data_IF_493685125265
#
_entry.id   IF_493685125265
#
_cell.length_a   1.000
_cell.length_b   1.000
_cell.length_c   1.000
_cell.angle_alpha   90.00
_cell.angle_beta   90.00
_cell.angle_gamma   90.00
#
_symmetry.space_group_name_H-M   'P 1'
#
loop_
_entity.id
_entity.type
_entity.pdbx_description
1 polymer ?
#
# COMPACT_ATOMS: atom_id res chain seq x y z
N UNK A 1 33.00 -1.26 -2.43
CA UNK A 1 31.98 -0.11 -2.43
C UNK A 1 30.57 -0.27 -2.87
N UNK A 2 29.87 -0.33 -1.77
CA UNK A 2 29.01 -0.01 -1.71
C UNK A 2 28.04 0.97 -2.36
N UNK A 3 27.54 0.23 -3.85
CA UNK A 3 26.50 1.15 -4.71
C UNK A 3 25.68 1.77 -3.83
N UNK A 4 25.49 2.75 -3.39
CA UNK A 4 24.46 3.93 -2.88
C UNK A 4 23.03 3.51 -3.92
N UNK A 5 22.21 2.96 -3.92
CA UNK A 5 21.07 3.09 -4.94
C UNK A 5 20.18 4.43 -4.41
N UNK A 6 20.46 5.68 -6.08
CA UNK A 6 19.70 6.50 -5.67
C UNK A 6 17.97 6.74 -5.40
N UNK A 7 17.44 5.52 -5.31
CA UNK A 7 15.99 5.27 -5.14
C UNK A 7 16.61 3.77 -4.40
N UNK A 8 15.77 3.75 -3.04
CA UNK A 8 15.98 2.81 -1.86
C UNK A 8 14.24 2.78 -1.33
N UNK A 9 13.86 1.49 -0.62
CA UNK A 9 12.82 1.59 -0.45
C UNK A 9 13.06 0.94 1.09
N UNK A 10 12.32 1.62 1.71
CA UNK A 10 12.45 0.83 3.59
C UNK A 10 10.91 0.21 3.56
N UNK A 11 11.25 -1.39 3.26
CA UNK A 11 9.77 -2.05 3.47
C UNK A 11 9.96 -2.45 4.63
N UNK A 12 9.12 -2.15 6.14
CA UNK A 12 8.75 -2.47 7.21
C UNK A 12 7.72 -3.63 7.38
N UNK A 13 8.54 -4.82 7.10
CA UNK A 13 7.98 -6.31 7.21
C UNK A 13 8.58 -6.65 8.38
N UNK A 14 7.37 -7.54 8.91
CA UNK A 14 8.40 -8.05 10.23
C UNK A 14 8.82 -8.95 10.51
N UNK A 15 9.89 -9.14 8.90
CA UNK A 15 10.27 -10.32 9.11
C UNK A 15 12.01 -10.68 8.16
N UNK A 16 12.14 -9.90 7.27
CA UNK A 16 12.97 -10.29 6.17
C UNK A 16 14.42 -9.27 5.78
N UNK A 17 15.29 -9.50 5.94
CA UNK A 17 16.44 -8.88 5.14
C UNK A 17 17.30 -9.07 4.12
N UNK A 18 16.36 -9.32 2.53
CA UNK A 18 16.22 -9.62 1.38
C UNK A 18 15.12 -9.54 -0.03
N UNK A 19 15.28 -9.88 -0.92
CA UNK A 19 14.08 -9.30 -1.67
C UNK A 19 13.09 -10.62 -1.61
N UNK A 20 12.04 -10.11 -1.36
CA UNK A 20 11.42 -11.19 -0.83
C UNK A 20 9.66 -10.70 -1.04
N UNK A 21 8.66 -11.37 -1.74
CA UNK A 21 7.31 -11.78 -2.29
C UNK A 21 6.64 -11.20 -0.52
N UNK A 22 6.24 -10.55 -0.11
CA UNK A 22 5.59 -10.51 1.42
C UNK A 22 4.12 -10.31 1.03
N UNK A 23 3.64 -11.43 2.09
CA UNK A 23 2.57 -11.33 1.89
C UNK A 23 1.92 -9.74 3.68
N UNK A 24 0.95 -9.38 3.12
CA UNK A 24 0.25 -8.26 3.86
C UNK A 24 -0.85 -8.83 4.55
N UNK A 25 -0.89 -9.21 5.93
CA UNK A 25 -2.08 -9.49 6.35
C UNK A 25 -3.12 -8.22 6.69
N UNK A 26 -2.77 -7.19 7.54
CA UNK A 26 -3.52 -6.24 7.54
C UNK A 26 -3.23 -4.86 7.44
N UNK A 27 -1.96 -4.22 7.29
CA UNK A 27 -1.12 -2.91 6.91
C UNK A 27 0.10 -3.08 6.76
N UNK A 28 0.35 -2.95 5.44
CA UNK A 28 2.02 -2.83 4.70
C UNK A 28 2.14 -1.70 4.69
N UNK A 29 3.23 -0.78 4.68
CA UNK A 29 3.84 0.66 4.88
C UNK A 29 5.20 0.67 4.27
N UNK A 30 5.18 1.52 3.24
CA UNK A 30 6.90 1.44 2.36
C UNK A 30 6.84 2.79 1.86
N UNK A 31 8.28 3.17 2.68
CA UNK A 31 8.67 4.36 2.58
C UNK A 31 10.01 4.70 0.94
N UNK A 32 9.70 5.18 0.28
CA UNK A 32 10.82 5.58 -0.70
C UNK A 32 11.23 6.87 0.06
N UNK A 33 12.73 6.76 -0.05
CA UNK A 33 13.42 7.73 -0.18
C UNK A 33 14.11 8.11 -1.36
N UNK A 34 14.71 9.15 -1.77
CA UNK A 34 15.56 9.49 -2.95
C UNK A 34 16.74 10.27 -2.88
N UNK A 35 17.85 9.97 -3.34
CA UNK A 35 19.03 10.83 -2.41
C UNK A 35 20.29 10.01 -3.61
N UNK A 36 21.25 10.93 -3.20
CA UNK A 36 23.01 10.51 -3.66
C UNK A 36 23.35 9.35 -2.64
N UNK A 37 22.68 9.74 -1.46
CA UNK A 37 23.66 9.01 -0.23
C UNK A 37 22.68 8.28 0.71
N UNK A 38 22.64 7.42 1.49
CA UNK A 38 21.99 7.24 3.13
C UNK A 38 21.77 8.86 4.20
N UNK A 39 22.75 9.35 3.88
CA UNK A 39 22.85 10.84 4.35
C UNK A 39 22.01 11.90 3.78
N UNK A 40 22.23 11.48 2.51
CA UNK A 40 21.25 12.66 1.55
C UNK A 40 20.75 12.13 0.93
N UNK A 41 19.57 12.02 1.58
CA UNK A 41 17.86 11.03 0.83
C UNK A 41 17.03 11.62 1.73
N UNK A 42 16.06 12.17 0.86
CA UNK A 42 14.91 12.96 1.62
C UNK A 42 13.68 12.01 1.40
N UNK A 43 12.76 11.83 2.20
CA UNK A 43 11.57 11.13 1.55
C UNK A 43 10.62 11.74 0.78
N UNK A 44 10.78 10.69 -0.11
CA UNK A 44 9.85 10.96 -1.09
C UNK A 44 8.42 10.87 -1.53
N UNK A 45 7.70 9.77 -0.94
CA UNK A 45 6.72 8.99 -1.12
C UNK A 45 6.46 8.02 -0.19
N UNK A 46 5.57 8.01 0.77
CA UNK A 46 5.04 6.86 1.37
C UNK A 46 3.38 6.52 1.04
N UNK A 47 3.47 4.63 0.86
CA UNK A 47 2.60 3.70 0.45
C UNK A 47 2.37 3.03 1.42
N UNK A 48 0.69 2.95 1.28
CA UNK A 48 0.35 2.05 2.77
C UNK A 48 -1.15 1.28 2.00
N UNK A 49 -0.44 0.07 2.21
CA UNK A 49 -2.00 -0.94 2.01
C UNK A 49 -2.57 -1.27 3.34
N UNK A 50 -3.60 -1.20 3.13
CA UNK A 50 -4.67 -1.70 4.20
C UNK A 50 -5.85 -2.56 3.92
N UNK A 51 -5.97 -3.61 5.14
CA UNK A 51 -7.05 -4.50 4.58
C UNK A 51 -8.07 -4.63 6.00
N UNK A 52 -9.34 -4.24 6.18
CA UNK A 52 -9.99 -4.07 6.93
C UNK A 52 -11.17 -4.76 6.54
N UNK A 53 -12.15 -4.75 7.71
CA UNK A 53 -13.46 -6.02 7.70
C UNK A 53 -14.42 -5.13 8.46
N UNK A 54 -15.00 -4.84 7.79
CA UNK A 54 -16.56 -3.96 8.55
C UNK A 54 -17.83 -4.72 7.83
N UNK A 55 -18.30 -4.87 9.10
CA UNK A 55 -20.11 -5.01 9.29
C UNK A 55 -20.69 -4.30 8.51
N UNK A 56 -21.85 -4.29 8.20
CA UNK A 56 -22.36 -3.37 7.39
C UNK A 56 -24.12 -3.97 7.41
N UNK A 57 -25.24 -3.93 7.70
CA UNK A 57 -26.52 -4.60 7.83
C UNK A 57 -26.24 -6.11 8.09
N UNK A 58 -25.76 -6.54 8.66
CA UNK A 58 -25.55 -8.01 9.35
C UNK A 58 -24.23 -8.51 7.95
N UNK A 59 -23.95 -8.18 6.70
CA UNK A 59 -23.23 -8.33 5.87
C UNK A 59 -21.81 -8.05 6.10
N UNK A 60 -20.29 -8.59 5.85
CA UNK A 60 -19.47 -8.41 6.45
C UNK A 60 -18.84 -8.19 4.55
N UNK A 61 -17.81 -7.23 4.61
CA UNK A 61 -17.08 -6.44 3.86
C UNK A 61 -15.62 -6.63 4.21
N UNK A 62 -15.07 -7.17 3.26
CA UNK A 62 -13.21 -6.76 2.90
C UNK A 62 -12.86 -5.39 2.30
N UNK A 63 -12.37 -4.24 3.22
CA UNK A 63 -12.14 -3.27 2.16
C UNK A 63 -10.33 -3.53 2.33
N UNK A 64 -10.08 -3.30 0.70
CA UNK A 64 -8.47 -3.27 0.75
C UNK A 64 -8.55 -1.32 0.14
N UNK A 65 -7.71 -0.63 1.16
CA UNK A 65 -7.46 0.85 0.88
C UNK A 65 -5.52 0.77 0.04
N UNK A 66 -5.43 1.29 -0.66
CA UNK A 66 -4.23 1.68 -0.89
C UNK A 66 -3.66 3.56 -0.98
N UNK A 67 -2.80 3.85 -0.40
CA UNK A 67 -2.72 5.29 0.35
C UNK A 67 -1.34 5.80 0.09
N UNK A 68 -1.37 6.80 -0.62
CA UNK A 68 -0.02 7.40 -1.04
C UNK A 68 -0.27 8.54 -0.12
N UNK A 69 0.60 9.31 0.70
CA UNK A 69 0.80 10.27 1.77
C UNK A 69 -0.51 10.69 1.90
N UNK A 70 -1.03 9.67 2.97
CA UNK A 70 -2.44 9.95 3.42
C UNK A 70 -3.55 10.14 2.75
N UNK A 71 -3.22 10.30 1.49
CA UNK A 71 -4.40 10.55 0.39
C UNK A 71 -5.20 8.84 -0.14
N UNK A 72 -5.96 8.71 0.43
CA UNK A 72 -6.48 6.84 -0.33
C UNK A 72 -6.49 7.33 -1.77
N UNK A 73 -5.74 6.54 -2.64
CA UNK A 73 -5.51 7.16 -3.71
C UNK A 73 -6.69 6.15 -4.32
N UNK A 74 -6.62 4.92 -4.22
CA UNK A 74 -7.46 3.49 -4.31
C UNK A 74 -8.00 2.60 -3.22
N UNK A 75 -9.66 2.18 -3.47
CA UNK A 75 -10.22 1.68 -2.55
C UNK A 75 -11.20 0.29 -3.10
N UNK A 76 -10.29 -0.96 -2.69
CA UNK A 76 -11.19 -2.02 -3.31
C UNK A 76 -12.24 -2.76 -2.22
N UNK A 77 -13.49 -3.01 -2.54
CA UNK A 77 -14.51 -3.51 -1.69
C UNK A 77 -14.82 -5.06 -2.07
N UNK A 78 -15.07 -6.20 -1.51
CA UNK A 78 -15.40 -7.04 -1.57
C UNK A 78 -16.56 -7.95 -0.72
N UNK A 79 -17.31 -8.24 -0.93
CA UNK A 79 -18.07 -9.22 0.19
C UNK A 79 -17.08 -10.13 0.73
N UNK A 80 -17.50 -10.89 1.69
CA UNK A 80 -16.93 -11.53 3.21
C UNK A 80 -17.46 -13.07 2.60
N UNK A 81 -17.04 -13.91 2.08
CA UNK A 81 -17.14 -15.46 2.12
C UNK A 81 -16.89 -16.23 3.25
N UNK A 82 -15.56 -16.05 4.36
CA UNK A 82 -15.70 -16.45 5.53
C UNK A 82 -14.68 -15.27 6.25
N UNK A 83 -15.44 -15.21 7.58
CA UNK A 83 -14.72 -13.70 8.60
C UNK A 83 -13.49 -13.60 8.33
N UNK A 84 -13.38 -12.22 7.70
CA UNK A 84 -11.97 -12.27 7.40
C UNK A 84 -11.43 -12.14 6.13
N UNK A 85 -12.27 -12.79 4.94
CA UNK A 85 -11.54 -13.62 3.70
C UNK A 85 -12.22 -12.64 3.01
N UNK A 86 -11.53 -11.90 1.82
CA UNK A 86 -12.02 -11.24 0.61
C UNK A 86 -13.13 -12.24 -0.57
N UNK A 87 -13.90 -12.48 -0.91
CA UNK A 87 -14.93 -12.96 -1.08
C UNK A 87 -15.02 -12.58 -2.69
N UNK A 88 -16.69 -11.85 -3.52
CA UNK A 88 -17.02 -11.43 -4.19
C UNK A 88 -16.18 -9.97 -4.59
N UNK A 89 -15.70 -9.80 -5.62
CA UNK A 89 -15.75 -8.19 -6.00
C UNK A 89 -16.56 -7.47 -6.02
N UNK A 90 -16.80 -6.41 -5.10
CA UNK A 90 -17.96 -5.40 -5.43
C UNK A 90 -17.80 -4.75 -6.37
N UNK A 91 -17.00 -3.63 -5.90
CA UNK A 91 -16.46 -1.84 -6.64
C UNK A 91 -14.91 -1.80 -6.24
N UNK A 92 -14.35 -0.61 -6.79
CA UNK A 92 -13.51 0.02 -6.99
C UNK A 92 -13.63 1.51 -7.18
N UNK A 93 -13.22 2.29 -6.17
CA UNK A 93 -13.38 3.44 -6.08
C UNK A 93 -11.60 4.32 -6.20
N UNK A 94 -11.56 5.33 -6.90
CA UNK A 94 -10.09 6.03 -6.86
C UNK A 94 -10.25 6.86 -7.09
N UNK A 95 -9.56 8.04 -6.20
CA UNK A 95 -9.71 9.70 -5.68
C UNK A 95 -8.58 10.24 -6.76
N UNK A 96 -7.67 9.32 -7.65
CA UNK A 96 -6.36 9.81 -7.66
C UNK A 96 -6.80 10.74 -8.96
N UNK A 97 -6.46 12.07 -9.36
CA UNK A 97 -7.22 13.22 -10.36
C UNK A 97 -5.78 13.22 -11.11
N UNK A 98 -5.73 12.26 -11.58
CA UNK A 98 -4.62 11.89 -13.00
C UNK A 98 -5.39 13.23 -13.99
N UNK A 99 -4.98 14.62 -13.88
CA UNK A 99 -4.44 14.92 -15.24
C UNK A 99 -4.05 14.69 -15.83
N UNK A 100 -3.71 14.19 -17.21
CA UNK A 100 -2.48 13.45 -17.77
C UNK A 100 -1.60 14.76 -17.97
N UNK A 101 -0.67 14.70 -17.31
CA UNK A 101 0.45 15.61 -17.54
C UNK A 101 1.47 14.70 -18.59
N UNK A 102 1.59 14.97 -19.69
CA UNK A 102 2.41 15.06 -20.75
C UNK A 102 3.79 14.90 -20.29
N UNK A 103 4.95 13.96 -19.93
CA UNK A 103 6.57 14.49 -18.96
C UNK A 103 7.13 14.13 -20.74
#
# INVERSE_FOLDING_TARGET
>A
MAKSYPIWVNVTACIYKSSKSYGIRNTGEQTYHVGSSASNSVEFVRTRITKRTVTLNDAEYVIFRYTVDDVIIKQAVFTSTKKGTAGTFLRIETNAPFTNGSY
#
